data_IF_480869502537
#
_entry.id   IF_480869502537
#
_cell.length_a   1.000
_cell.length_b   1.000
_cell.length_c   1.000
_cell.angle_alpha   90.00
_cell.angle_beta   90.00
_cell.angle_gamma   90.00
#
_symmetry.space_group_name_H-M   'P 1'
#
loop_
_entity.id
_entity.type
_entity.pdbx_description
1 polymer ?
#
# COMPACT_ATOMS: atom_id res chain seq x y z
N UNK A 1 2.81 -29.93 14.91
CA UNK A 1 2.20 -30.26 13.83
C UNK A 1 1.04 -30.04 13.01
N UNK A 2 0.84 -28.76 11.77
CA UNK A 2 0.10 -28.53 11.67
C UNK A 2 -0.78 -29.14 11.41
N UNK A 3 -2.40 -29.01 11.65
CA UNK A 3 -3.53 -29.66 11.83
C UNK A 3 -4.06 -29.58 10.10
N UNK A 4 -3.95 -30.93 9.23
CA UNK A 4 -4.37 -30.61 8.14
C UNK A 4 -4.98 -30.03 6.95
N UNK A 5 -4.19 -29.33 6.91
CA UNK A 5 -4.76 -28.36 5.29
C UNK A 5 -4.48 -29.15 4.20
N UNK A 6 -6.38 -29.81 3.88
CA UNK A 6 -6.86 -29.87 3.03
C UNK A 6 -7.43 -29.22 1.70
N UNK A 7 -7.27 -28.39 1.78
CA UNK A 7 -8.47 -27.40 1.57
C UNK A 7 -7.54 -26.72 0.47
N UNK A 8 -8.13 -26.30 -0.81
CA UNK A 8 -7.73 -25.62 -1.92
C UNK A 8 -8.53 -24.28 -2.23
N UNK A 9 -7.78 -23.47 -2.35
CA UNK A 9 -8.48 -21.94 -2.75
C UNK A 9 -8.32 -21.80 -4.40
N UNK A 10 -10.22 -21.96 -4.98
CA UNK A 10 -9.93 -22.01 -6.37
C UNK A 10 -10.85 -20.45 -6.81
N UNK A 11 -10.61 -19.82 -7.79
CA UNK A 11 -11.38 -18.69 -7.88
C UNK A 11 -12.51 -19.42 -9.11
N UNK A 12 -13.66 -18.86 -9.45
CA UNK A 12 -14.38 -18.94 -10.26
C UNK A 12 -15.43 -17.70 -10.79
N UNK A 13 -15.59 -17.55 -12.10
CA UNK A 13 -16.18 -16.76 -12.43
C UNK A 13 -17.48 -17.14 -13.03
N UNK A 14 -18.78 -16.83 -12.05
CA UNK A 14 -19.98 -17.51 -12.14
C UNK A 14 -20.89 -16.57 -12.54
N UNK A 15 -22.41 -16.78 -12.96
CA UNK A 15 -23.74 -15.88 -13.37
C UNK A 15 -24.02 -15.27 -11.57
N UNK A 16 -24.31 -13.81 -11.74
CA UNK A 16 -24.51 -13.43 -10.52
C UNK A 16 -25.75 -13.85 -9.92
N UNK A 17 -26.72 -14.48 -10.49
CA UNK A 17 -27.83 -14.96 -10.30
C UNK A 17 -27.86 -16.27 -9.87
N UNK A 18 -26.60 -16.82 -10.27
CA UNK A 18 -26.75 -17.97 -9.41
C UNK A 18 -25.43 -18.47 -8.18
N UNK A 19 -24.85 -17.14 -7.56
CA UNK A 19 -23.89 -16.71 -6.45
C UNK A 19 -24.34 -17.96 -5.37
N UNK A 20 -25.55 -17.29 -4.93
CA UNK A 20 -26.26 -17.94 -3.65
C UNK A 20 -26.25 -20.19 -4.03
N UNK A 21 -26.42 -20.26 -5.00
CA UNK A 21 -26.62 -21.53 -5.05
C UNK A 21 -25.38 -22.16 -5.49
N UNK A 22 -24.68 -21.88 -5.83
CA UNK A 22 -23.19 -21.96 -6.00
C UNK A 22 -22.01 -22.29 -4.27
N UNK A 23 -22.72 -21.18 -3.29
CA UNK A 23 -22.08 -20.95 -2.01
C UNK A 23 -22.83 -22.17 -1.58
N UNK A 24 -24.41 -22.43 -1.67
CA UNK A 24 -24.99 -23.88 -0.86
C UNK A 24 -24.00 -25.06 -1.45
N UNK A 25 -23.96 -25.07 -2.25
CA UNK A 25 -23.11 -26.31 -2.76
C UNK A 25 -21.95 -26.27 -2.38
N UNK A 26 -20.87 -25.45 -2.11
CA UNK A 26 -19.36 -25.65 -1.90
C UNK A 26 -19.60 -25.58 -0.42
N UNK A 27 -20.70 -25.53 0.73
CA UNK A 27 -21.20 -25.47 1.65
C UNK A 27 -21.21 -27.03 2.24
N UNK A 28 -22.24 -27.23 1.12
CA UNK A 28 -23.08 -28.92 1.48
C UNK A 28 -21.75 -29.94 1.18
N UNK A 29 -20.29 -29.71 0.25
CA UNK A 29 -19.14 -30.83 0.59
C UNK A 29 -18.41 -29.72 1.00
N UNK A 30 -18.46 -29.37 2.15
CA UNK A 30 -17.71 -28.95 2.91
C UNK A 30 -16.71 -27.81 3.42
N UNK A 31 -16.67 -27.39 1.77
CA UNK A 31 -16.19 -25.67 1.81
C UNK A 31 -16.39 -24.92 2.66
N UNK A 32 -15.24 -24.13 2.76
CA UNK A 32 -15.66 -22.62 3.67
C UNK A 32 -15.93 -21.69 2.32
N UNK A 33 -16.80 -20.93 2.94
CA UNK A 33 -16.62 -19.52 2.09
C UNK A 33 -16.24 -18.05 2.85
N UNK A 34 -14.75 -18.14 2.19
CA UNK A 34 -14.87 -16.53 3.06
C UNK A 34 -15.28 -15.70 2.64
N UNK A 35 -16.74 -15.28 3.32
CA UNK A 35 -17.47 -13.94 2.49
C UNK A 35 -16.83 -12.22 2.38
N UNK A 36 -15.72 -12.66 3.12
CA UNK A 36 -14.72 -11.48 3.39
C UNK A 36 -13.69 -11.67 2.14
N UNK A 37 -14.12 -10.62 0.75
CA UNK A 37 -12.65 -10.58 0.53
C UNK A 37 -12.13 -9.93 1.75
N UNK A 38 -11.00 -11.02 2.25
CA UNK A 38 -9.94 -10.97 3.14
C UNK A 38 -9.45 -9.56 2.24
N UNK A 39 -9.24 -7.98 2.61
CA UNK A 39 -8.91 -7.22 2.70
C UNK A 39 -7.72 -7.82 3.35
N UNK A 40 -6.96 -8.55 2.91
CA UNK A 40 -5.30 -9.14 2.99
C UNK A 40 -3.81 -7.67 2.93
N UNK A 41 -4.42 -7.07 2.62
CA UNK A 41 -4.15 -5.56 3.29
C UNK A 41 -3.54 -5.36 4.18
N UNK A 42 -2.00 -5.81 4.97
CA UNK A 42 -1.74 -5.18 6.49
C UNK A 42 -1.83 -3.77 6.21
N UNK A 43 -2.13 -2.76 6.93
CA UNK A 43 -2.12 -1.69 7.40
C UNK A 43 -0.26 -1.42 7.07
N UNK A 44 0.16 -0.39 6.40
CA UNK A 44 1.18 -0.17 5.51
C UNK A 44 1.99 0.18 6.89
N UNK A 45 1.68 0.40 8.17
CA UNK A 45 2.35 0.84 9.39
C UNK A 45 2.69 -0.32 9.83
N UNK A 46 2.11 -1.49 9.86
CA UNK A 46 2.19 -2.95 10.44
C UNK A 46 3.02 -3.69 9.35
N UNK A 47 3.54 -3.24 8.25
CA UNK A 47 4.70 -4.05 7.17
C UNK A 47 5.62 -2.93 7.22
N UNK A 48 6.03 -1.67 7.81
CA UNK A 48 6.97 -0.90 8.27
C UNK A 48 7.06 -0.01 9.23
N UNK A 49 7.31 -0.76 10.42
CA UNK A 49 6.70 -0.21 11.76
C UNK A 49 7.86 1.46 11.73
N UNK A 50 9.51 1.35 11.06
CA UNK A 50 10.57 2.65 11.01
C UNK A 50 10.21 2.84 9.86
N UNK A 51 9.32 3.16 9.03
CA UNK A 51 9.08 4.41 7.89
C UNK A 51 9.05 5.43 8.42
N UNK A 52 10.07 6.09 8.52
CA UNK A 52 10.28 7.66 8.62
C UNK A 52 9.85 8.21 7.11
N UNK A 53 9.13 9.44 7.00
CA UNK A 53 8.75 10.03 6.17
C UNK A 53 9.77 10.02 4.93
N UNK A 54 11.10 10.52 5.83
CA UNK A 54 12.36 10.79 4.49
C UNK A 54 11.86 9.34 3.88
N UNK A 55 11.88 8.13 3.97
CA UNK A 55 12.56 6.66 3.41
C UNK A 55 11.42 6.69 2.67
N UNK A 56 9.89 6.90 2.85
CA UNK A 56 8.75 6.89 2.15
C UNK A 56 8.65 8.12 0.63
N UNK A 57 9.51 8.81 1.11
CA UNK A 57 9.74 9.80 -0.19
C UNK A 57 10.71 9.34 -0.92
N UNK A 58 11.79 9.01 -0.54
CA UNK A 58 12.87 7.98 -1.48
C UNK A 58 12.30 7.10 -2.46
N UNK A 59 11.42 6.01 -1.26
CA UNK A 59 11.05 5.30 -2.04
C UNK A 59 9.87 5.34 -3.02
N UNK A 60 8.94 6.54 -3.20
CA UNK A 60 8.27 7.03 -4.32
C UNK A 60 8.90 7.55 -5.08
N UNK A 61 9.80 8.06 -4.96
CA UNK A 61 10.79 8.62 -6.12
C UNK A 61 11.46 7.83 -6.75
N UNK A 62 12.04 6.69 -6.06
CA UNK A 62 12.37 5.45 -7.16
C UNK A 62 11.38 4.65 -7.40
N UNK A 63 10.35 4.12 -7.08
CA UNK A 63 8.92 3.94 -7.70
C UNK A 63 8.67 4.46 -9.00
N UNK A 64 8.92 5.80 -9.43
CA UNK A 64 8.69 6.92 -10.24
C UNK A 64 10.29 6.84 -11.44
N UNK A 65 11.15 6.46 -10.82
CA UNK A 65 12.21 6.82 -11.65
C UNK A 65 12.86 7.82 -11.29
N UNK A 66 12.35 8.45 -10.54
CA UNK A 66 12.53 10.32 -10.45
C UNK A 66 13.67 10.75 -9.83
N UNK A 67 14.95 11.30 -10.10
CA UNK A 67 16.15 11.96 -9.22
C UNK A 67 15.93 12.92 -8.23
N UNK A 68 16.85 13.22 -7.72
CA UNK A 68 16.98 14.43 -6.29
C UNK A 68 16.39 15.75 -6.88
N UNK A 69 17.38 16.26 -7.92
CA UNK A 69 17.12 17.05 -8.45
C UNK A 69 16.13 17.38 -9.02
N UNK A 70 15.11 16.55 -9.66
CA UNK A 70 14.26 16.51 -10.31
C UNK A 70 13.09 17.21 -8.68
N UNK A 71 12.77 16.57 -8.01
CA UNK A 71 12.13 16.60 -7.16
C UNK A 71 12.23 17.95 -6.64
N UNK A 72 13.39 18.25 -6.48
CA UNK A 72 14.02 19.77 -5.89
C UNK A 72 13.20 20.94 -6.77
N UNK A 73 13.67 20.58 -8.22
CA UNK A 73 12.63 21.51 -8.99
C UNK A 73 11.06 21.24 -8.99
N UNK A 74 11.00 20.35 -9.04
CA UNK A 74 9.20 20.26 -9.10
C UNK A 74 8.84 21.23 -7.36
N UNK A 75 9.65 21.32 -6.37
CA UNK A 75 8.96 21.80 -4.94
C UNK A 75 9.73 23.47 -4.92
N UNK A 76 10.07 23.82 -5.95
CA UNK A 76 11.19 24.72 -5.51
C UNK A 76 12.05 25.26 -4.81
N UNK A 77 12.91 24.11 -4.09
CA UNK A 77 13.72 23.86 -3.33
C UNK A 77 15.25 23.58 -4.04
N UNK A 78 16.65 23.87 -3.27
CA UNK A 78 17.48 23.13 -3.43
C UNK A 78 17.99 21.71 -3.15
N UNK A 79 18.40 20.84 -4.22
CA UNK A 79 18.10 19.60 -3.73
C UNK A 79 19.36 19.09 -2.63
N UNK A 80 20.09 19.52 -1.88
CA UNK A 80 20.61 19.23 -0.68
C UNK A 80 19.46 19.03 0.22
N UNK A 81 18.67 20.15 0.02
CA UNK A 81 17.16 19.91 1.37
C UNK A 81 16.23 18.54 0.58
N UNK A 82 16.23 17.88 -0.38
CA UNK A 82 15.78 16.99 -0.66
C UNK A 82 16.29 15.89 -0.38
N UNK A 83 17.69 15.77 -0.33
CA UNK A 83 18.84 14.66 0.42
C UNK A 83 18.42 14.78 1.66
N UNK A 84 18.50 16.13 2.43
CA UNK A 84 18.44 16.08 3.95
C UNK A 84 16.95 15.37 4.63
N UNK A 85 15.46 15.70 3.60
CA UNK A 85 14.54 14.86 3.82
C UNK A 85 14.42 13.79 3.73
N UNK A 86 15.25 13.13 2.64
CA UNK A 86 14.93 11.25 2.74
C UNK A 86 16.15 11.04 3.44
N UNK A 87 17.15 11.72 4.14
CA UNK A 87 17.89 10.82 5.46
C UNK A 87 17.28 11.16 6.63
N UNK A 88 15.73 12.09 6.46
CA UNK A 88 15.47 11.98 8.10
C UNK A 88 16.03 13.56 8.88
N UNK A 89 17.26 13.96 8.33
CA UNK A 89 17.63 15.10 8.69
C UNK A 89 17.01 16.31 9.00
N UNK A 90 16.13 16.54 8.15
CA UNK A 90 15.00 17.40 7.87
C UNK A 90 13.56 16.96 7.64
N UNK A 91 12.52 17.52 8.94
CA UNK A 91 11.39 17.28 8.90
C UNK A 91 10.56 17.50 7.00
N UNK A 92 9.47 16.66 7.08
CA UNK A 92 8.48 17.00 6.56
C UNK A 92 7.12 17.84 6.57
N UNK A 93 6.48 19.05 6.87
CA UNK A 93 5.82 19.72 7.31
C UNK A 93 4.70 19.40 6.71
N UNK A 94 3.49 19.62 7.41
CA UNK A 94 1.68 19.61 6.46
C UNK A 94 1.83 20.09 5.07
N UNK A 95 2.08 21.15 5.00
CA UNK A 95 2.14 21.69 3.85
C UNK A 95 3.21 21.20 2.75
N UNK A 96 3.95 20.68 3.28
CA UNK A 96 5.29 20.00 1.92
C UNK A 96 4.50 18.56 1.83
N UNK A 97 4.23 17.69 2.89
CA UNK A 97 3.31 16.52 2.61
C UNK A 97 1.94 16.35 2.12
N UNK A 98 1.12 17.43 1.67
CA UNK A 98 0.52 17.89 0.67
C UNK A 98 0.69 18.03 0.00
N UNK A 99 1.50 18.46 -0.78
CA UNK A 99 2.15 18.59 -2.16
C UNK A 99 2.89 17.48 -2.77
N UNK A 100 3.16 16.66 -1.76
CA UNK A 100 4.18 15.53 -2.23
C UNK A 100 2.86 14.95 -1.91
N UNK A 101 1.80 14.47 -1.47
CA UNK A 101 0.53 14.02 -2.08
C UNK A 101 -0.27 13.62 -3.05
N UNK A 102 -0.08 15.00 -3.56
CA UNK A 102 -0.30 15.57 -4.77
C UNK A 102 0.26 15.24 -5.89
N UNK A 103 2.22 15.30 -5.92
CA UNK A 103 2.80 15.05 -6.99
C UNK A 103 3.25 13.13 -7.28
N UNK A 104 2.81 12.86 -5.83
CA UNK A 104 2.62 11.48 -6.50
C UNK A 104 2.09 10.47 -6.06
N UNK A 105 0.61 11.11 -6.14
CA UNK A 105 -0.34 10.49 -6.13
C UNK A 105 -0.44 9.18 -4.78
N UNK A 106 -0.33 9.92 -3.88
CA UNK A 106 -0.35 9.13 -2.74
C UNK A 106 -1.28 10.02 -1.39
N UNK A 107 -1.84 8.96 -0.13
CA UNK A 107 -2.50 10.09 0.85
C UNK A 107 -1.08 10.76 1.14
N UNK A 108 -1.45 11.67 1.71
CA UNK A 108 0.07 12.59 2.34
C UNK A 108 0.09 12.13 3.81
N UNK A 109 -0.72 11.97 4.39
CA UNK A 109 -1.05 11.35 5.57
C UNK A 109 0.19 10.03 6.28
N UNK A 110 0.88 9.31 4.45
CA UNK A 110 1.93 8.43 4.81
C UNK A 110 3.57 9.12 5.23
N UNK A 111 3.36 10.63 4.81
CA UNK A 111 4.39 11.66 5.84
C UNK A 111 4.36 12.34 6.74
N UNK A 112 3.40 12.17 8.08
CA UNK A 112 2.94 12.43 8.77
C UNK A 112 2.96 11.41 10.14
#
# INVERSE_FOLDING_TARGET
>A
MLPNSNLMIVKFRVPAKKLEDIKNVVAALGGQIDEEEADDSVAWEEVLPDSQPGQILRGLRYRDGKSQKWLAEQLGMKQPNVSAMEKGERPIGKALAKKLGELFDVSYKVFL
#
